data_IF_698086878891
#
_entry.id   IF_698086878891
#
_cell.length_a   1.000
_cell.length_b   1.000
_cell.length_c   1.000
_cell.angle_alpha   90.00
_cell.angle_beta   90.00
_cell.angle_gamma   90.00
#
_symmetry.space_group_name_H-M   'P 1'
#
loop_
_entity.id
_entity.type
_entity.pdbx_description
1 polymer ?
#
# COMPACT_ATOMS: atom_id res chain seq x y z
N UNK A 1 -6.33 -11.26 11.95
CA UNK A 1 -6.94 -9.51 12.83
C UNK A 1 -6.81 -9.40 11.03
N UNK A 2 -8.11 -8.27 10.72
CA UNK A 2 -7.87 -7.81 9.22
C UNK A 2 -7.86 -6.62 9.73
N UNK A 3 -6.91 -5.80 8.74
CA UNK A 3 -6.33 -4.62 9.11
C UNK A 3 -6.31 -3.66 7.29
N UNK A 4 -6.40 -2.71 7.30
CA UNK A 4 -6.26 -1.89 5.98
C UNK A 4 -5.84 -0.69 6.37
N UNK A 5 -4.38 -1.18 5.45
CA UNK A 5 -3.30 0.01 5.56
C UNK A 5 -3.95 0.40 4.36
N UNK A 6 -3.26 2.26 4.08
CA UNK A 6 -3.97 2.99 3.19
C UNK A 6 -2.99 3.70 2.75
N UNK A 7 -2.16 4.22 1.62
CA UNK A 7 -1.07 4.49 1.20
C UNK A 7 -1.90 5.72 0.87
N UNK A 8 -1.89 7.08 1.74
CA UNK A 8 -3.02 8.00 0.59
C UNK A 8 -1.87 9.21 -0.03
N UNK A 9 -2.61 8.93 -1.03
CA UNK A 9 -2.23 10.08 -2.52
C UNK A 9 -3.48 10.71 -3.00
N UNK A 10 -4.66 11.23 -2.45
CA UNK A 10 -5.96 11.21 -3.31
C UNK A 10 -6.57 10.15 -3.48
N UNK A 11 -7.11 10.47 -5.22
CA UNK A 11 -7.79 9.63 -5.74
C UNK A 11 -6.61 7.93 -6.61
N UNK A 12 -5.55 8.19 -6.34
CA UNK A 12 -4.72 7.33 -6.30
C UNK A 12 -3.92 6.91 -5.25
N UNK A 13 -4.70 6.92 -3.73
CA UNK A 13 -4.68 5.97 -2.93
C UNK A 13 -4.45 4.45 -3.44
N UNK A 14 -3.72 3.82 -2.46
CA UNK A 14 -3.37 2.49 -3.10
C UNK A 14 -3.88 1.81 -1.35
N UNK A 15 -4.37 0.24 -1.69
CA UNK A 15 -4.93 -0.09 -0.40
C UNK A 15 -4.54 -1.79 -0.10
N UNK A 16 -4.13 -1.47 0.75
CA UNK A 16 -3.35 -3.00 1.65
C UNK A 16 -3.85 -3.65 2.64
N UNK A 17 -4.47 -4.72 2.32
CA UNK A 17 -5.15 -5.07 3.18
C UNK A 17 -4.60 -6.62 4.00
N UNK A 18 -3.95 -6.93 5.18
CA UNK A 18 -3.14 -7.61 5.91
C UNK A 18 -4.11 -8.46 6.41
N UNK A 19 -4.06 -9.45 5.86
CA UNK A 19 -5.06 -10.49 6.80
C UNK A 19 -3.88 -11.37 8.03
N UNK A 20 -4.40 -11.66 9.04
CA UNK A 20 -3.46 -12.05 9.85
C UNK A 20 -3.89 -12.61 10.68
N UNK A 21 -5.24 -13.83 10.01
CA UNK A 21 -6.33 -15.10 10.48
C UNK A 21 -5.37 -16.17 10.25
N UNK A 22 -5.62 -17.28 11.45
CA UNK A 22 -5.42 -18.63 10.89
C UNK A 22 -4.03 -19.15 10.84
N UNK A 23 -2.63 -18.87 10.94
CA UNK A 23 -1.84 -19.37 10.36
C UNK A 23 -1.20 -18.84 9.09
N UNK A 24 -1.86 -18.27 8.29
CA UNK A 24 -1.07 -18.11 7.06
C UNK A 24 -1.51 -16.70 6.87
N UNK A 25 -0.33 -15.56 7.05
CA UNK A 25 -0.36 -14.44 6.97
C UNK A 25 -0.39 -14.20 5.32
N UNK A 26 -1.14 -13.11 5.14
CA UNK A 26 -1.39 -12.65 3.43
C UNK A 26 -1.62 -11.11 3.60
N UNK A 27 -1.59 -10.85 2.66
CA UNK A 27 -1.10 -8.78 2.28
C UNK A 27 -1.69 -9.23 0.67
N UNK A 28 -2.96 -8.51 0.47
CA UNK A 28 -4.18 -8.43 -0.62
C UNK A 28 -3.62 -7.00 -0.98
N UNK A 29 -3.06 -6.42 -2.05
CA UNK A 29 -3.39 -5.39 -2.91
C UNK A 29 -4.32 -4.83 -3.39
N UNK A 30 -5.04 -3.72 -3.64
CA UNK A 30 -6.08 -3.54 -4.14
C UNK A 30 -6.01 -2.03 -5.11
N UNK A 31 -6.17 -1.95 -6.47
CA UNK A 31 -5.61 -0.72 -7.39
C UNK A 31 -6.81 0.23 -6.93
N UNK A 32 -6.56 1.77 -7.09
CA UNK A 32 -7.12 2.63 -7.07
C UNK A 32 -8.21 2.28 -8.24
N UNK A 33 -7.64 2.34 -9.06
CA UNK A 33 -8.67 2.78 -10.67
C UNK A 33 -9.31 1.11 -10.37
N UNK A 34 -9.80 -0.05 -9.76
CA UNK A 34 -10.90 -0.87 -9.64
C UNK A 34 -12.23 0.02 -9.30
N UNK A 35 -13.32 0.11 -10.61
CA UNK A 35 -14.46 0.53 -10.62
C UNK A 35 -15.45 -0.11 -9.94
N UNK A 36 -16.02 0.79 -9.22
CA UNK A 36 -17.38 0.31 -8.59
C UNK A 36 -18.56 1.16 -9.40
N UNK A 37 -19.52 0.80 -10.36
CA UNK A 37 -20.14 1.16 -11.00
C UNK A 37 -19.84 2.44 -11.47
N UNK A 38 -19.99 4.21 -10.68
CA UNK A 38 -19.67 5.05 -11.67
C UNK A 38 -18.42 5.72 -11.03
N UNK A 39 -17.58 5.45 -9.93
CA UNK A 39 -17.01 5.82 -9.64
C UNK A 39 -15.57 4.85 -8.81
N UNK A 40 -14.25 4.89 -9.23
CA UNK A 40 -13.36 4.05 -9.01
C UNK A 40 -13.59 4.11 -7.22
N UNK A 41 -12.56 3.22 -6.78
CA UNK A 41 -12.03 3.06 -5.45
C UNK A 41 -11.70 3.92 -4.98
N UNK A 42 -10.30 4.59 -5.58
CA UNK A 42 -9.87 5.86 -5.30
C UNK A 42 -10.51 7.13 -5.17
N UNK A 43 -11.69 7.86 -5.57
CA UNK A 43 -12.24 8.70 -6.25
C UNK A 43 -12.91 8.57 -4.51
N UNK A 44 -14.01 6.80 -4.49
CA UNK A 44 -14.63 6.39 -3.12
C UNK A 44 -13.81 6.84 -1.81
N UNK A 45 -12.89 6.48 -2.03
CA UNK A 45 -11.58 7.10 -0.67
C UNK A 45 -11.76 8.65 -0.33
N UNK A 46 -11.63 9.31 -1.70
CA UNK A 46 -11.49 10.86 -1.69
C UNK A 46 -12.81 11.39 -1.07
N UNK A 47 -14.23 10.91 -1.37
CA UNK A 47 -15.10 11.64 -1.22
C UNK A 47 -16.17 11.10 0.25
N UNK A 48 -15.56 9.95 0.66
CA UNK A 48 -15.92 9.71 1.95
C UNK A 48 -15.28 9.96 3.26
N UNK A 49 -15.29 10.10 4.46
CA UNK A 49 -14.99 9.93 5.58
C UNK A 49 -14.22 8.28 6.14
N UNK A 50 -13.07 8.31 6.43
CA UNK A 50 -12.55 7.09 6.37
C UNK A 50 -13.22 5.83 7.12
N UNK A 51 -14.38 6.32 8.10
CA UNK A 51 -15.26 5.00 8.99
C UNK A 51 -15.94 4.51 7.58
N UNK A 52 -16.78 5.62 6.76
CA UNK A 52 -17.31 4.92 6.06
C UNK A 52 -16.57 4.57 4.78
N UNK A 53 -15.53 5.03 3.89
CA UNK A 53 -14.67 4.21 3.28
C UNK A 53 -14.32 2.52 3.53
N UNK A 54 -13.81 2.37 4.76
CA UNK A 54 -13.93 1.04 5.70
C UNK A 54 -14.74 0.20 5.58
N UNK A 55 -16.10 0.92 5.45
CA UNK A 55 -17.49 0.13 5.70
C UNK A 55 -17.58 -0.32 4.41
N UNK A 56 -17.44 0.56 3.49
CA UNK A 56 -18.09 0.49 2.08
C UNK A 56 -17.11 -0.69 1.35
N UNK A 57 -15.69 -0.37 1.45
CA UNK A 57 -14.36 -1.40 1.34
C UNK A 57 -15.43 -2.76 2.10
N UNK A 58 -15.16 -3.33 2.91
CA UNK A 58 -15.61 -4.53 3.69
C UNK A 58 -16.33 -5.14 3.07
N UNK A 59 -17.79 -4.15 3.26
CA UNK A 59 -18.91 -4.56 1.94
C UNK A 59 -18.98 -4.68 0.65
N UNK A 60 -17.82 -4.05 -0.54
CA UNK A 60 -17.88 -4.30 -1.55
C UNK A 60 -17.24 -5.63 -2.09
N UNK A 61 -16.31 -5.99 -1.07
CA UNK A 61 -15.42 -7.05 -1.37
C UNK A 61 -15.75 -8.28 -0.17
N UNK A 62 -16.84 -8.38 0.40
CA UNK A 62 -17.62 -8.77 1.50
C UNK A 62 -15.93 -9.49 2.51
N UNK A 63 -15.87 -8.73 3.01
CA UNK A 63 -14.32 -8.83 3.70
C UNK A 63 -14.68 -8.26 5.09
N UNK A 64 -14.95 -8.85 6.03
CA UNK A 64 -14.92 -8.22 7.73
C UNK A 64 -13.39 -7.39 8.40
N UNK A 65 -13.16 -5.88 7.63
CA UNK A 65 -12.26 -5.06 7.84
C UNK A 65 -13.37 -4.18 8.76
N UNK A 66 -12.64 -3.54 10.08
CA UNK A 66 -12.63 -2.45 11.33
C UNK A 66 -11.30 -1.72 11.47
N UNK A 67 -10.34 -1.88 11.20
CA UNK A 67 -9.09 -1.67 11.68
C UNK A 67 -8.62 -0.97 10.32
N UNK A 68 -8.38 -0.11 10.41
CA UNK A 68 -7.18 1.11 9.62
C UNK A 68 -5.77 1.69 9.98
N UNK A 69 -4.94 1.76 8.82
CA UNK A 69 -4.03 2.57 9.32
C UNK A 69 -4.13 3.78 7.92
N UNK A 70 -3.89 4.81 8.27
CA UNK A 70 -3.70 5.87 6.76
C UNK A 70 -2.30 6.50 6.71
N UNK A 71 -1.52 6.42 6.21
CA UNK A 71 -0.06 7.33 5.90
C UNK A 71 -0.05 8.19 4.50
N UNK A 72 0.01 9.24 5.00
CA UNK A 72 -0.16 9.94 3.93
C UNK A 72 1.36 10.04 3.27
N UNK A 73 0.98 10.22 1.45
CA UNK A 73 2.18 10.20 1.06
C UNK A 73 3.42 11.06 1.61
N UNK A 74 2.63 11.81 1.57
CA UNK A 74 3.83 12.90 2.16
C UNK A 74 5.04 12.76 3.51
N UNK A 75 4.14 12.03 4.55
CA UNK A 75 4.39 11.29 5.65
C UNK A 75 5.39 10.46 5.08
N UNK A 76 4.97 9.34 4.60
CA UNK A 76 6.24 8.59 3.52
C UNK A 76 7.38 9.15 3.26
N UNK A 77 7.48 9.81 2.08
CA UNK A 77 8.56 10.46 1.95
C UNK A 77 9.23 11.22 3.11
N UNK A 78 8.59 12.15 3.84
CA UNK A 78 9.25 12.54 4.99
C UNK A 78 10.71 11.63 5.94
N UNK A 79 9.64 10.42 5.95
CA UNK A 79 10.29 9.19 7.09
C UNK A 79 11.11 8.85 5.89
N UNK A 80 11.59 8.20 4.57
CA UNK A 80 12.71 7.96 4.31
C UNK A 80 14.04 9.50 4.07
N UNK A 81 13.30 10.75 4.08
CA UNK A 81 14.14 11.65 3.84
C UNK A 81 15.00 11.73 5.18
N UNK A 82 14.24 11.50 6.29
CA UNK A 82 14.72 11.81 7.47
C UNK A 82 15.65 10.60 8.26
N UNK A 83 15.32 9.78 7.72
CA UNK A 83 15.58 8.18 8.47
C UNK A 83 15.84 6.82 7.50
N UNK A 84 15.69 6.71 6.36
CA UNK A 84 15.97 5.92 5.22
C UNK A 84 16.95 5.68 4.12
N UNK A 85 17.23 7.27 4.53
CA UNK A 85 19.11 7.35 2.92
C UNK A 85 20.21 6.65 3.78
N UNK A 86 20.66 6.04 3.29
CA UNK A 86 22.05 5.83 3.19
C UNK A 86 23.13 6.68 3.78
N UNK A 87 24.73 6.72 4.31
CA UNK A 87 25.65 7.70 4.33
C UNK A 87 25.48 8.51 2.92
N UNK A 88 25.53 7.45 1.92
CA UNK A 88 25.25 8.62 0.47
C UNK A 88 24.45 9.65 0.28
N UNK A 89 23.16 9.42 0.59
CA UNK A 89 21.90 10.28 1.52
C UNK A 89 20.92 10.08 0.06
N UNK A 90 21.41 8.61 -0.13
CA UNK A 90 20.22 7.89 -1.31
C UNK A 90 19.44 6.84 -0.69
N UNK A 91 18.23 6.87 -0.93
CA UNK A 91 17.46 5.82 -0.97
C UNK A 91 17.91 4.29 -1.93
N UNK A 92 18.38 3.19 -0.86
CA UNK A 92 19.07 2.34 -1.48
C UNK A 92 17.55 1.12 -1.84
N UNK A 93 17.01 1.52 -2.52
CA UNK A 93 15.75 -0.43 -3.09
C UNK A 93 16.19 -1.43 -4.07
N UNK A 94 15.84 -2.23 -4.11
CA UNK A 94 15.60 -3.71 -5.14
C UNK A 94 14.30 -3.61 -6.01
N UNK A 95 14.38 -2.66 -7.01
CA UNK A 95 13.07 -2.70 -8.06
C UNK A 95 13.24 -3.71 -8.66
N UNK A 96 11.57 -4.64 -8.68
CA UNK A 96 11.51 -5.79 -9.14
C UNK A 96 11.47 -5.90 -11.00
N UNK A 97 10.98 -4.48 -11.73
CA UNK A 97 10.48 -4.65 -12.71
C UNK A 97 11.36 -3.43 -13.41
N UNK A 98 11.52 -3.11 -14.60
CA UNK A 98 12.23 -2.20 -14.95
C UNK A 98 10.94 -1.21 -15.59
N UNK A 99 10.57 0.17 -14.99
CA UNK A 99 9.70 0.78 -15.83
C UNK A 99 9.62 2.67 -15.92
N UNK A 100 8.82 3.07 -16.76
CA UNK A 100 8.77 4.64 -16.63
C UNK A 100 7.90 5.01 -15.89
N UNK A 101 8.43 6.14 -14.77
CA UNK A 101 7.74 6.76 -14.32
C UNK A 101 6.77 7.87 -14.96
N UNK A 102 5.73 8.01 -14.83
CA UNK A 102 5.05 9.04 -15.39
C UNK A 102 4.85 10.07 -14.83
N UNK A 103 5.72 10.52 -13.65
CA UNK A 103 5.62 11.50 -12.90
C UNK A 103 6.91 12.56 -13.65
N UNK A 104 8.18 11.56 -14.28
CA UNK A 104 9.27 12.30 -14.22
C UNK A 104 10.02 12.10 -15.52
N UNK A 105 9.01 11.20 -16.07
CA UNK A 105 10.03 10.56 -17.54
C UNK A 105 10.84 9.90 -17.22
N UNK A 106 11.56 9.50 -16.35
CA UNK A 106 12.54 8.69 -15.80
C UNK A 106 12.70 7.30 -16.10
N UNK A 107 12.98 6.30 -16.68
CA UNK A 107 13.29 4.89 -17.16
C UNK A 107 13.91 4.52 -15.53
N UNK A 108 13.37 3.60 -15.06
CA UNK A 108 14.09 2.80 -13.87
C UNK A 108 14.28 1.48 -14.27
N UNK A 109 15.62 1.07 -14.15
CA UNK A 109 15.63 -0.15 -14.61
C UNK A 109 15.56 -1.32 -13.44
N UNK A 110 15.13 -2.47 -13.70
CA UNK A 110 15.61 -3.76 -12.77
C UNK A 110 16.87 -3.91 -11.97
N UNK A 111 16.38 -4.19 -10.46
CA UNK A 111 17.53 -4.41 -9.66
C UNK A 111 18.25 -2.72 -8.98
N UNK A 112 19.24 -3.30 -8.68
CA UNK A 112 19.37 -2.18 -7.44
C UNK A 112 19.50 -0.89 -8.20
N UNK A 113 18.76 0.14 -7.38
CA UNK A 113 18.24 1.38 -7.49
C UNK A 113 18.57 2.50 -6.33
N UNK A 114 19.78 3.38 -6.46
CA UNK A 114 19.94 4.39 -5.50
C UNK A 114 19.21 5.85 -6.35
N UNK A 115 18.05 5.84 -5.29
CA UNK A 115 17.46 6.91 -5.44
C UNK A 115 17.29 8.39 -4.51
N UNK A 116 17.55 9.57 -5.31
CA UNK A 116 17.43 10.69 -4.61
C UNK A 116 15.99 11.15 -4.16
N UNK A 117 15.71 12.03 -2.91
CA UNK A 117 14.97 12.30 -2.11
C UNK A 117 13.60 12.91 -3.15
N UNK A 118 14.15 12.74 -4.28
CA UNK A 118 13.02 13.77 -5.25
C UNK A 118 12.36 12.76 -6.18
N UNK A 119 13.12 11.95 -6.60
CA UNK A 119 13.32 10.30 -7.62
C UNK A 119 11.95 9.24 -6.78
N UNK A 120 12.19 9.12 -5.40
CA UNK A 120 11.14 8.68 -4.66
C UNK A 120 9.85 8.75 -4.84
N UNK A 121 9.58 10.23 -4.79
CA UNK A 121 8.14 10.78 -5.07
C UNK A 121 7.29 10.08 -6.47
N UNK A 122 8.39 10.03 -7.13
CA UNK A 122 8.15 10.13 -8.68
C UNK A 122 8.08 7.93 -8.80
N UNK A 123 9.13 7.47 -7.77
CA UNK A 123 8.97 5.51 -7.78
C UNK A 123 7.90 5.18 -7.13
N UNK A 124 7.18 5.68 -5.93
CA UNK A 124 6.65 5.34 -5.07
C UNK A 124 4.91 5.83 -5.86
N UNK A 125 4.88 6.73 -6.50
CA UNK A 125 3.76 7.33 -6.92
C UNK A 125 2.72 5.97 -7.74
N UNK A 126 1.52 5.87 -7.65
CA UNK A 126 0.32 5.19 -8.40
C UNK A 126 0.51 5.04 -9.92
N UNK A 127 1.05 4.10 -10.75
CA UNK A 127 0.95 3.90 -11.61
C UNK A 127 0.65 2.57 -12.13
N UNK A 128 0.23 2.33 -13.67
CA UNK A 128 0.49 1.01 -13.99
C UNK A 128 1.51 0.74 -14.91
N UNK A 129 2.64 -0.40 -14.89
CA UNK A 129 3.90 -0.30 -15.17
C UNK A 129 4.15 -0.78 -16.71
N UNK A 130 5.08 -0.53 -17.37
CA UNK A 130 4.98 -0.67 -18.60
C UNK A 130 4.81 -1.99 -19.41
N UNK A 131 4.86 -2.55 -18.41
CA UNK A 131 4.72 -4.38 -18.65
C UNK A 131 2.63 -4.67 -17.97
N UNK A 132 2.06 -3.33 -17.80
CA UNK A 132 0.89 -3.87 -17.60
C UNK A 132 0.70 -4.14 -15.95
N UNK A 133 2.05 -4.43 -15.03
CA UNK A 133 2.15 -4.96 -13.89
C UNK A 133 1.57 -3.75 -12.97
N UNK A 134 1.21 -3.80 -11.82
CA UNK A 134 1.38 -3.12 -10.77
C UNK A 134 2.37 -3.21 -9.26
N UNK A 135 3.83 -2.81 -9.97
CA UNK A 135 5.01 -2.72 -9.24
C UNK A 135 4.74 -1.67 -8.31
N UNK A 136 4.56 -0.87 -8.39
CA UNK A 136 4.01 0.14 -7.34
C UNK A 136 3.69 -0.42 -6.05
N UNK A 137 2.87 -1.16 -6.02
CA UNK A 137 2.51 -1.95 -4.91
C UNK A 137 4.23 -2.49 -3.95
N UNK A 138 5.23 -3.23 -4.75
CA UNK A 138 6.34 -3.39 -4.28
C UNK A 138 7.25 -2.21 -3.99
N UNK A 139 7.04 -1.13 -4.82
CA UNK A 139 7.95 -0.01 -4.47
C UNK A 139 7.34 0.64 -2.96
N UNK A 140 6.22 0.60 -3.06
CA UNK A 140 5.60 1.48 -1.83
C UNK A 140 5.99 0.12 -0.46
N UNK A 141 5.82 -0.91 -1.19
CA UNK A 141 6.29 -1.44 0.64
C UNK A 141 7.72 -1.07 1.20
N UNK A 142 8.46 -1.11 -0.06
CA UNK A 142 9.83 -0.19 1.04
C UNK A 142 9.78 0.47 1.66
N UNK A 143 8.80 1.27 1.70
CA UNK A 143 8.48 3.02 1.82
C UNK A 143 7.54 2.16 3.78
N UNK A 144 6.91 1.30 3.41
CA UNK A 144 6.00 1.14 4.71
C UNK A 144 7.16 0.30 5.31
N UNK A 145 8.17 -0.44 4.79
CA UNK A 145 9.42 -1.65 5.64
C UNK A 145 9.89 -0.60 6.14
N UNK A 146 10.29 0.58 6.20
CA UNK A 146 10.78 1.88 6.80
C UNK A 146 9.52 2.28 7.82
N UNK A 147 8.96 2.52 8.00
CA UNK A 147 7.53 2.87 8.82
C UNK A 147 7.92 1.95 9.54
N UNK A 148 7.71 0.48 9.23
CA UNK A 148 7.86 -0.65 10.40
C UNK A 148 8.82 -0.60 11.21
N UNK A 149 9.92 -0.40 10.98
CA UNK A 149 11.22 -0.31 11.40
C UNK A 149 11.31 0.53 12.61
N UNK A 150 10.47 1.60 12.20
CA UNK A 150 10.10 3.02 13.22
C UNK A 150 9.41 2.63 14.14
N UNK A 151 8.01 2.28 14.04
CA UNK A 151 6.97 2.00 14.17
C UNK A 151 7.32 0.98 15.96
N UNK A 152 7.56 0.04 15.20
CA UNK A 152 7.74 -1.47 15.82
C UNK A 152 8.84 -1.57 16.49
N UNK A 153 10.18 -0.67 16.84
CA UNK A 153 11.13 -0.88 17.21
C UNK A 153 11.45 0.33 18.75
N UNK A 154 10.29 -0.01 19.64
CA UNK A 154 10.45 0.92 20.55
C UNK A 154 11.98 0.19 21.72
N UNK A 155 13.24 0.93 21.87
CA UNK A 155 13.66 0.78 23.03
C UNK A 155 12.36 0.39 23.99
N UNK A 156 12.56 -0.80 24.81
CA UNK A 156 11.57 -0.90 25.80
C UNK A 156 11.20 0.08 26.95
N UNK A 157 12.40 0.95 27.16
CA UNK A 157 12.78 2.32 27.85
C UNK A 157 12.09 3.56 27.10
N UNK A 158 11.33 3.51 26.03
CA UNK A 158 10.63 5.14 26.01
C UNK A 158 8.95 4.87 25.20
N UNK A 159 8.66 4.09 25.63
CA UNK A 159 7.26 3.60 25.71
C UNK A 159 6.19 4.14 25.88
N UNK A 160 6.70 4.88 26.94
CA UNK A 160 6.06 5.57 28.11
C UNK A 160 5.84 7.41 27.66
N UNK A 161 7.05 7.45 26.67
CA UNK A 161 7.00 9.00 26.56
C UNK A 161 7.06 9.46 25.26
N UNK A 162 6.73 8.50 24.12
CA UNK A 162 6.18 8.28 22.67
C UNK A 162 4.85 8.43 22.21
N UNK A 163 4.34 7.56 22.93
CA UNK A 163 2.90 7.51 22.69
C UNK A 163 1.98 8.16 21.50
N UNK A 164 2.51 9.36 22.63
CA UNK A 164 1.85 10.86 21.62
C UNK A 164 2.30 11.24 20.49
N UNK A 165 3.69 10.59 20.18
CA UNK A 165 4.46 11.23 19.00
C UNK A 165 4.02 10.62 17.82
N UNK A 166 3.95 8.87 17.70
CA UNK A 166 4.09 7.95 16.77
C UNK A 166 1.98 8.19 16.09
N UNK A 167 1.11 8.98 16.72
CA UNK A 167 -0.22 9.03 16.29
C UNK A 167 0.16 10.45 15.40
N UNK A 168 0.94 11.42 15.62
CA UNK A 168 0.80 12.73 14.75
C UNK A 168 0.80 12.65 13.03
N UNK A 169 1.36 10.93 12.62
CA UNK A 169 1.49 11.17 11.46
C UNK A 169 1.03 10.25 10.49
N UNK A 170 -0.42 9.82 11.59
CA UNK A 170 -1.18 8.38 10.90
C UNK A 170 -2.72 8.24 11.40
N UNK A 171 -3.72 9.05 10.96
CA UNK A 171 -5.36 8.34 10.78
C UNK A 171 -5.35 7.12 11.15
N UNK A 172 -5.58 6.35 12.05
CA UNK A 172 -6.06 4.99 12.51
C UNK A 172 -6.75 5.01 13.97
N UNK A 173 -7.45 3.83 13.77
CA UNK A 173 -8.25 2.84 15.57
C UNK A 173 -7.92 2.09 15.42
N UNK A 174 -6.28 1.85 15.39
CA UNK A 174 -5.25 0.90 16.00
C UNK A 174 -4.98 0.85 17.32
N UNK A 175 -5.04 -0.10 18.04
CA UNK A 175 -4.60 0.26 19.55
C UNK A 175 -3.23 -0.11 19.78
N UNK A 176 -2.43 0.36 21.15
CA UNK A 176 -1.27 -0.84 20.63
C UNK A 176 -0.92 -2.10 20.99
N UNK A 177 -2.19 -3.01 21.15
CA UNK A 177 -1.75 -4.80 21.33
C UNK A 177 -2.65 -4.52 19.78
N UNK A 178 -3.00 -3.83 18.55
CA UNK A 178 -3.14 -4.48 17.24
C UNK A 178 -2.07 -4.21 16.63
N UNK A 179 -0.94 -2.80 17.28
CA UNK A 179 -0.02 -2.16 16.30
C UNK A 179 0.79 -3.50 16.66
N UNK A 180 1.13 -3.92 18.03
CA UNK A 180 1.44 -4.74 18.17
C UNK A 180 1.80 -5.90 17.75
N UNK A 181 0.66 -6.35 17.09
CA UNK A 181 0.21 -7.59 16.75
C UNK A 181 0.43 -7.31 14.75
N UNK A 182 0.40 -6.71 14.33
CA UNK A 182 0.73 -6.33 13.03
C UNK A 182 2.64 -6.59 13.13
N UNK A 183 3.09 -5.68 14.41
CA UNK A 183 4.08 -5.87 15.03
C UNK A 183 4.99 -7.23 14.71
N UNK A 184 4.37 -7.83 15.35
CA UNK A 184 4.88 -9.19 16.15
C UNK A 184 4.33 -10.67 15.26
N UNK A 185 3.40 -10.30 14.44
CA UNK A 185 2.90 -10.93 13.27
C UNK A 185 3.98 -11.36 11.50
N UNK A 186 4.44 -9.94 11.88
CA UNK A 186 5.74 -9.41 10.89
C UNK A 186 7.27 -9.54 11.35
N UNK A 187 7.11 -9.79 12.64
CA UNK A 187 8.40 -9.26 13.53
C UNK A 187 9.32 -10.67 14.23
N UNK A 188 7.83 -11.35 14.75
CA UNK A 188 8.44 -12.70 15.91
C UNK A 188 8.98 -13.62 14.75
N UNK A 189 9.20 -13.81 13.79
CA UNK A 189 10.12 -14.30 12.49
C UNK A 189 10.37 -13.60 11.49
N UNK A 190 11.79 -13.57 10.83
CA UNK A 190 12.01 -12.55 9.76
C UNK A 190 11.60 -13.45 8.34
N UNK A 191 11.21 -12.62 7.37
CA UNK A 191 10.53 -12.85 6.66
C UNK A 191 9.23 -14.53 6.28
N UNK A 192 8.11 -14.28 7.33
CA UNK A 192 7.55 -15.36 7.60
C UNK A 192 6.27 -14.84 6.35
N UNK A 193 6.53 -16.32 5.18
CA UNK A 193 6.01 -15.93 3.90
C UNK A 193 4.44 -15.46 4.05
N UNK A 194 4.21 -14.20 3.88
CA UNK A 194 2.97 -13.42 3.18
C UNK A 194 2.60 -14.35 1.59
N UNK A 195 1.21 -14.61 1.73
CA UNK A 195 0.88 -14.77 0.33
C UNK A 195 0.61 -13.51 -0.05
N UNK A 196 0.99 -13.44 -1.03
CA UNK A 196 0.98 -11.51 -1.61
C UNK A 196 0.07 -11.94 -2.81
N UNK A 197 -1.41 -11.10 -3.00
CA UNK A 197 -1.82 -10.99 -3.93
C UNK A 197 -2.51 -9.71 -4.53
N UNK A 198 -2.92 -9.26 -5.98
CA UNK A 198 -3.71 -8.35 -6.27
C UNK A 198 -4.34 -8.15 -6.95
N UNK A 199 -5.25 -7.13 -6.58
CA UNK A 199 -6.89 -7.69 -7.13
C UNK A 199 -6.74 -5.78 -7.96
N UNK A 200 -7.03 -6.10 -9.17
CA UNK A 200 -7.50 -7.29 -9.83
C UNK A 200 -5.87 -8.02 -10.06
N UNK A 201 -6.20 -9.21 -10.14
CA UNK A 201 -5.14 -10.18 -10.83
C UNK A 201 -4.48 -10.21 -12.09
N UNK A 202 -3.38 -10.23 -12.18
CA UNK A 202 -2.51 -9.92 -13.41
C UNK A 202 -2.71 -10.63 -14.63
N UNK A 203 -3.58 -10.22 -15.59
CA UNK A 203 -4.17 -11.38 -17.00
C UNK A 203 -5.46 -11.38 -16.56
N UNK A 204 -6.09 -10.30 -15.60
CA UNK A 204 -7.75 -10.86 -15.63
C UNK A 204 -8.24 -8.98 -15.66
N UNK A 205 -7.68 -8.64 -16.47
CA UNK A 205 -8.05 -7.12 -16.69
C UNK A 205 -7.29 -6.32 -18.10
N UNK A 206 -8.50 -5.62 -19.00
CA UNK A 206 -7.73 -5.06 -19.79
C UNK A 206 -7.27 -3.28 -19.29
N UNK A 207 -6.19 -3.00 -19.95
CA UNK A 207 -6.16 -1.63 -19.74
C UNK A 207 -6.05 -0.72 -21.27
N UNK A 208 -5.68 0.67 -20.66
CA UNK A 208 -5.98 1.64 -21.85
C UNK A 208 -4.82 1.43 -23.08
N UNK A 209 -5.29 1.47 -24.50
CA UNK A 209 -4.13 1.73 -25.11
C UNK A 209 -3.34 2.47 -25.23
N UNK A 210 -3.66 3.55 -24.36
CA UNK A 210 -2.51 5.22 -24.17
C UNK A 210 -1.95 4.96 -22.81
N UNK A 211 -0.53 5.36 -22.90
CA UNK A 211 -0.21 5.61 -22.20
C UNK A 211 -0.49 7.12 -21.69
N UNK A 212 -0.30 7.36 -19.99
CA UNK A 212 -0.58 6.53 -19.03
C UNK A 212 -1.63 5.03 -18.61
N UNK A 213 -1.28 3.80 -18.71
CA UNK A 213 -2.85 2.94 -18.64
C UNK A 213 -3.27 3.25 -17.45
N UNK A 214 -4.93 2.77 -18.14
CA UNK A 214 -5.52 2.60 -17.31
C UNK A 214 -6.53 1.27 -17.49
N UNK A 215 -7.38 1.10 -16.28
CA UNK A 215 -7.65 0.07 -16.31
C UNK A 215 -9.04 0.43 -17.08
N UNK A 216 -9.77 -0.40 -17.57
CA UNK A 216 -11.18 -0.70 -18.51
C UNK A 216 -11.85 -1.44 -17.80
N UNK A 217 -11.79 -2.51 -18.02
CA UNK A 217 -12.58 -4.06 -17.84
C UNK A 217 -11.45 -5.24 -16.39
N UNK A 218 -12.56 -5.07 -15.79
CA UNK A 218 -11.72 -6.42 -15.09
C UNK A 218 -12.63 -7.62 -15.01
N UNK A 219 -12.21 -9.14 -15.45
CA UNK A 219 -12.99 -10.29 -15.36
C UNK A 219 -12.67 -10.37 -13.87
N UNK A 220 -14.08 -10.33 -13.48
CA UNK A 220 -13.98 -10.62 -11.80
C UNK A 220 -13.74 -12.31 -11.62
N UNK A 221 -14.58 -12.83 -12.49
CA UNK A 221 -14.69 -14.58 -12.34
C UNK A 221 -13.36 -15.27 -12.45
N UNK A 222 -12.37 -14.70 -13.00
CA UNK A 222 -10.82 -15.57 -12.46
C UNK A 222 -10.24 -14.56 -11.47
N UNK A 223 -10.61 -13.74 -10.59
CA UNK A 223 -10.23 -12.83 -9.18
C UNK A 223 -10.42 -13.56 -7.81
N UNK A 224 -9.49 -13.88 -7.32
CA UNK A 224 -9.69 -14.77 -5.63
C UNK A 224 -10.42 -14.18 -4.90
N UNK A 225 -10.36 -12.55 -5.05
CA UNK A 225 -10.78 -11.67 -4.38
C UNK A 225 -12.19 -10.72 -5.08
N UNK A 226 -13.58 -11.07 -4.86
CA UNK A 226 -15.04 -10.55 -5.68
C UNK A 226 -15.12 -9.60 -5.61
N UNK A 227 -15.33 -8.45 -6.54
CA UNK A 227 -16.19 -7.60 -6.06
C UNK A 227 -17.14 -8.46 -6.17
N UNK A 228 -18.73 -7.82 -4.99
CA UNK A 228 -19.80 -8.18 -5.05
C UNK A 228 -20.47 -8.03 -6.13
N UNK A 229 -21.23 -8.71 -7.06
CA UNK A 229 -22.30 -8.71 -8.23
C UNK A 229 -22.79 -7.03 -8.23
N UNK A 230 -23.44 -6.62 -7.24
CA UNK A 230 -24.13 -5.29 -7.42
C UNK A 230 -23.25 -4.36 -7.95
N UNK A 231 -22.21 -4.39 -7.49
CA UNK A 231 -21.02 -3.34 -7.82
C UNK A 231 -19.83 -3.48 -9.06
N UNK A 232 -20.31 -4.58 -9.55
CA UNK A 232 -19.48 -4.88 -11.14
C UNK A 232 -19.95 -4.05 -11.76
#
# INVERSE_FOLDING_TARGET
MKALFIFDDGKNSTFYLYDLMNGVNRLIHFAPEIPLQTITLGELYTREPIEKFVAHFAGAFSIEVKKYLVMEKAEGLALVRNSGLASDGKFHVTNPTSFTACKNQKRYEEGDLALTPEEIDAYISWQIDDDGSFGVFTRQEDVIRLMRRKLVTPRLSMVTKHAGKVSNYTKTNLNLKDLLKMGSGYLAKGDAPMKKQTVPTLGTFELSQEQPYRLVRIEWAENPVQLRAPLR
#
